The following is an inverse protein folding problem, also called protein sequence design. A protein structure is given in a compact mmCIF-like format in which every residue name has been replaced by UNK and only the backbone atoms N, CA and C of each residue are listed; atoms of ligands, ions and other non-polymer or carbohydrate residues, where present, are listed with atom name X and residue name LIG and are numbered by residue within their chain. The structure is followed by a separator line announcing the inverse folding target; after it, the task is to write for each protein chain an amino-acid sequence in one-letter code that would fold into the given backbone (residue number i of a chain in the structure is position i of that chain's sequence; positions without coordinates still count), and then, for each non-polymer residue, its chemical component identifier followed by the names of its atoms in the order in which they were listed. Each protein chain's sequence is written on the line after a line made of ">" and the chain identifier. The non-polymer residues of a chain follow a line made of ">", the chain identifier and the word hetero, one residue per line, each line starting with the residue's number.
data_IF_838127392146
#
_entry.id   IF_838127392146
#
_cell.length_a   1.000
_cell.length_b   1.000
_cell.length_c   1.000
_cell.angle_alpha   90.00
_cell.angle_beta   90.00
_cell.angle_gamma   90.00
#
_symmetry.space_group_name_H-M   'P 1'
#
loop_
_entity.id
_entity.type
_entity.pdbx_description
1 polymer ?
#
# COMPACT_ATOMS: atom_id res chain seq x y z
N UNK A 1 5.86 -3.49 24.98
CA UNK A 1 6.82 -3.99 24.00
C UNK A 1 6.08 -4.78 23.05
N UNK A 2 5.04 -4.16 22.06
CA UNK A 2 4.71 -5.06 20.78
C UNK A 2 5.07 -4.40 19.46
N UNK A 3 5.37 -2.63 19.77
CA UNK A 3 5.38 -1.98 18.69
C UNK A 3 6.40 -2.35 17.41
N UNK A 4 7.63 -3.18 17.85
CA UNK A 4 8.92 -3.02 16.70
C UNK A 4 8.79 -4.39 15.85
N UNK A 5 7.43 -5.22 16.07
CA UNK A 5 7.38 -6.48 15.73
C UNK A 5 6.23 -6.16 13.85
N UNK A 6 5.27 -5.43 14.47
CA UNK A 6 4.04 -4.76 13.99
C UNK A 6 5.00 -4.04 13.18
N UNK A 7 6.06 -3.07 13.35
CA UNK A 7 6.63 -2.00 12.76
C UNK A 7 7.53 -3.00 11.78
N UNK A 8 8.51 -3.63 11.65
CA UNK A 8 9.07 -4.25 10.99
C UNK A 8 8.30 -5.29 9.84
N UNK A 9 6.91 -5.83 9.91
CA UNK A 9 6.34 -6.33 9.05
C UNK A 9 5.47 -5.79 8.15
N UNK A 10 5.28 -4.36 8.89
CA UNK A 10 4.33 -3.37 8.19
C UNK A 10 5.28 -2.68 7.42
N UNK A 11 6.33 -2.23 7.37
CA UNK A 11 7.22 -1.59 6.47
C UNK A 11 7.68 -2.82 5.39
N UNK A 12 7.67 -3.77 5.75
CA UNK A 12 7.30 -5.04 4.53
C UNK A 12 6.59 -5.01 3.59
N UNK A 13 5.34 -4.53 4.37
CA UNK A 13 3.94 -4.66 3.22
C UNK A 13 3.94 -3.15 2.59
N UNK A 14 4.54 -2.01 3.86
CA UNK A 14 4.57 -0.58 3.06
C UNK A 14 5.62 -0.54 1.34
N UNK A 15 6.62 -1.75 1.30
CA UNK A 15 7.62 -1.97 0.87
C UNK A 15 6.67 -2.17 -0.43
N UNK A 16 5.86 -3.73 -0.54
CA UNK A 16 5.22 -4.05 -1.28
C UNK A 16 4.22 -3.44 -2.34
N UNK A 17 3.82 -2.64 -1.73
CA UNK A 17 2.71 -1.53 -1.53
C UNK A 17 2.79 -0.88 -2.93
N UNK A 18 3.96 -0.18 -2.64
CA UNK A 18 4.65 0.69 -3.51
C UNK A 18 5.25 0.01 -4.66
N UNK A 19 6.17 -0.90 -4.72
CA UNK A 19 6.54 -2.12 -5.36
C UNK A 19 5.54 -2.31 -6.41
N UNK A 20 4.26 -3.05 -5.90
CA UNK A 20 3.00 -3.13 -6.80
C UNK A 20 2.42 -1.68 -7.78
N UNK A 21 2.57 -0.59 -6.91
CA UNK A 21 2.39 0.54 -7.62
C UNK A 21 3.55 0.84 -8.78
N UNK A 22 4.52 0.50 -8.83
CA UNK A 22 5.32 0.86 -9.41
C UNK A 22 5.22 -0.51 -10.56
N UNK A 23 5.95 -1.28 -10.09
CA UNK A 23 5.00 -2.45 -11.28
C UNK A 23 3.58 -2.40 -12.25
N UNK A 24 2.53 -1.99 -11.70
CA UNK A 24 1.74 -1.55 -12.50
C UNK A 24 1.84 -0.27 -13.53
N UNK A 25 3.39 0.48 -13.33
CA UNK A 25 3.34 1.33 -14.01
C UNK A 25 2.56 3.01 -13.91
N UNK A 26 1.95 2.61 -12.35
CA UNK A 26 1.51 3.55 -11.90
C UNK A 26 1.85 5.11 -11.12
N UNK A 27 1.91 5.88 -11.31
CA UNK A 27 2.37 7.07 -10.43
C UNK A 27 0.95 6.98 -8.88
N UNK A 28 1.42 8.36 -7.95
CA UNK A 28 1.01 8.09 -7.26
C UNK A 28 -0.35 9.10 -7.18
N UNK A 29 -0.57 9.99 -8.21
CA UNK A 29 -1.66 10.81 -8.44
C UNK A 29 -2.38 9.64 -9.52
N UNK A 30 -1.73 8.85 -10.52
CA UNK A 30 -2.66 7.95 -11.06
C UNK A 30 -3.78 7.48 -10.10
N UNK A 31 -2.81 6.42 -9.26
CA UNK A 31 -3.86 5.99 -8.00
C UNK A 31 -4.53 6.61 -7.56
N UNK A 32 -4.17 8.10 -6.84
CA UNK A 32 -5.24 8.93 -5.94
C UNK A 32 -6.58 9.30 -6.93
N UNK A 33 -6.21 9.57 -8.28
CA UNK A 33 -7.35 9.83 -9.42
C UNK A 33 -8.32 8.60 -9.40
N UNK A 34 -8.08 7.14 -9.59
CA UNK A 34 -8.76 6.05 -9.35
C UNK A 34 -9.42 6.01 -8.22
N UNK A 35 -9.15 6.54 -7.03
CA UNK A 35 -9.71 6.55 -5.58
C UNK A 35 -10.35 7.19 -5.35
N UNK A 36 -10.26 8.46 -6.32
CA UNK A 36 -10.87 9.58 -5.51
C UNK A 36 -10.46 10.33 -4.40
N UNK A 37 -8.94 9.89 -4.23
CA UNK A 37 -8.71 10.69 -3.12
C UNK A 37 -7.28 11.75 -3.71
N UNK A 38 -6.98 12.35 -2.85
CA UNK A 38 -5.47 13.57 -3.35
C UNK A 38 -4.45 12.76 -3.39
N UNK A 39 -3.53 12.90 -4.04
CA UNK A 39 -2.15 12.31 -4.23
C UNK A 39 -1.52 12.14 -2.34
N UNK A 40 -1.89 13.03 -1.73
CA UNK A 40 -0.74 12.82 -0.58
C UNK A 40 -1.54 12.22 0.39
N UNK A 41 -2.86 11.12 0.04
CA UNK A 41 -3.62 10.42 0.88
C UNK A 41 -2.70 8.66 0.40
N UNK A 42 -2.24 8.61 -1.11
CA UNK A 42 -1.34 7.50 -1.22
C UNK A 42 0.15 7.61 -0.71
N UNK A 43 0.56 8.52 -0.68
CA UNK A 43 2.14 9.26 -0.45
C UNK A 43 1.84 8.59 1.05
N UNK A 44 1.17 9.37 1.70
CA UNK A 44 0.80 9.09 3.79
C UNK A 44 0.70 7.28 3.74
N UNK A 45 0.17 6.34 2.91
CA UNK A 45 0.24 5.30 3.16
C UNK A 45 1.32 5.05 2.77
N UNK A 46 1.92 4.88 1.41
CA UNK A 46 3.38 4.20 1.24
C UNK A 46 4.56 4.64 2.08
N UNK A 47 4.38 5.65 2.85
CA UNK A 47 5.15 6.22 4.11
C UNK A 47 5.09 5.54 5.35
N UNK A 48 3.61 5.24 5.50
CA UNK A 48 3.09 4.47 6.61
C UNK A 48 2.73 5.63 7.98
N UNK A 49 2.61 6.97 7.37
CA UNK A 49 2.06 7.74 8.26
C UNK A 49 0.75 7.81 8.48
N UNK A 50 -0.27 6.71 7.62
CA UNK A 50 -1.38 6.75 7.35
C UNK A 50 -1.24 4.82 7.39
N UNK A 51 -2.05 4.65 8.38
CA UNK A 51 -2.39 2.84 8.21
C UNK A 51 -3.50 2.63 6.68
N UNK A 52 -2.92 1.70 5.95
CA UNK A 52 -3.84 0.87 5.17
C UNK A 52 -5.01 0.00 5.64
N UNK A 53 -6.36 0.37 5.53
CA UNK A 53 -7.07 -0.68 6.08
C UNK A 53 -7.54 -2.13 4.70
N UNK A 54 -7.77 -2.78 4.96
CA UNK A 54 -7.85 -4.49 4.24
C UNK A 54 -9.05 -4.18 3.20
N UNK A 55 -10.24 -3.24 3.35
CA UNK A 55 -10.72 -2.21 1.95
C UNK A 55 -10.00 -1.65 1.25
N UNK A 56 -9.14 -0.67 1.52
CA UNK A 56 -8.39 0.20 1.13
C UNK A 56 -7.38 -0.87 0.11
N UNK A 57 -6.26 -1.98 0.94
CA UNK A 57 -5.81 -2.74 0.51
C UNK A 57 -6.39 -3.66 -0.58
N UNK A 58 -7.40 -4.08 -0.89
CA UNK A 58 -7.96 -4.64 -1.74
C UNK A 58 -8.63 -3.46 -3.43
N UNK A 59 -8.62 -2.64 -2.87
CA UNK A 59 -8.92 -1.35 -3.93
C UNK A 59 -7.07 -1.04 -4.65
N UNK A 60 -6.29 -1.23 -3.52
CA UNK A 60 -5.36 -0.70 -4.03
C UNK A 60 -4.82 -2.30 -5.20
N UNK A 61 -4.98 -3.55 -4.43
CA UNK A 61 -4.58 -4.53 -4.92
C UNK A 61 -5.20 -4.57 -6.64
N UNK A 62 -6.62 -4.39 -6.72
CA UNK A 62 -7.38 -4.86 -7.61
C UNK A 62 -6.88 -3.35 -8.98
N UNK A 63 -6.65 -1.89 -8.32
CA UNK A 63 -5.79 -1.47 -9.54
C UNK A 63 -4.39 -1.41 -9.73
N UNK A 64 -3.68 -1.92 -9.09
CA UNK A 64 -2.51 -2.62 -9.37
C UNK A 64 -2.30 -4.43 -10.16
N UNK A 65 -3.55 -4.80 -10.00
CA UNK A 65 -3.50 -5.88 -11.34
C UNK A 65 -2.60 -7.12 -11.14
N UNK A 66 -2.80 -7.39 -8.95
CA UNK A 66 -2.02 -8.05 -8.37
C UNK A 66 -3.25 -8.67 -7.28
N UNK A 67 -3.02 -9.97 -6.75
CA UNK A 67 -3.75 -10.49 -6.03
C UNK A 67 -3.29 -9.82 -4.49
N UNK A 68 -4.14 -10.21 -3.12
CA UNK A 68 -4.45 -8.92 -2.44
C UNK A 68 -2.97 -10.04 -1.36
N UNK A 69 -2.76 -11.03 -1.53
CA UNK A 69 -1.68 -11.84 -1.10
C UNK A 69 -0.10 -11.49 -1.20
N UNK A 70 -0.12 -10.79 -2.17
CA UNK A 70 0.72 -10.09 -2.60
C UNK A 70 1.46 -8.85 -1.80
N UNK A 71 0.65 -8.81 -1.20
CA UNK A 71 1.00 -7.54 0.15
C UNK A 71 1.60 -8.24 1.29
N UNK A 72 1.35 -9.38 1.57
CA UNK A 72 1.70 -9.87 2.95
C UNK A 72 2.79 -10.12 3.29
N UNK A 73 3.67 -10.04 4.55
CA UNK A 73 4.99 -10.20 4.97
C UNK A 73 4.70 -11.64 5.80
N UNK A 74 5.92 -11.77 4.96
CA UNK A 74 6.40 -13.73 6.40
C UNK A 74 6.15 -13.60 7.33
N UNK A 75 5.93 -14.49 7.81
CA UNK A 75 5.46 -14.56 9.38
C UNK A 75 6.57 -15.13 10.41
#
# INVERSE_FOLDING_TARGET
>A
MARAVHSARYQAFLIRLRHARMEAGLTQRDVAQALDKPQSYVSKCESGERRVDVVELQAFAALYGCPIDSFLPEL
#
